data_IF_004863399771
#
_entry.id   IF_004863399771
#
_cell.length_a   1.000
_cell.length_b   1.000
_cell.length_c   1.000
_cell.angle_alpha   90.00
_cell.angle_beta   90.00
_cell.angle_gamma   90.00
#
_symmetry.space_group_name_H-M   'P 1'
#
loop_
_entity.id
_entity.type
_entity.pdbx_description
1 polymer ?
#
# COMPACT_ATOMS: atom_id res chain seq x y z
N UNK A 1 8.66 31.90 -8.93
CA UNK A 1 8.30 31.53 -10.24
C UNK A 1 7.01 29.86 -10.13
N UNK A 2 5.92 30.03 -9.95
CA UNK A 2 5.29 29.52 -9.58
C UNK A 2 4.84 27.99 -10.77
N UNK A 3 4.53 26.74 -10.02
CA UNK A 3 4.22 25.73 -10.32
C UNK A 3 3.02 26.12 -11.58
N UNK A 4 2.00 26.53 -11.08
CA UNK A 4 1.45 27.57 -12.31
C UNK A 4 2.02 27.78 -13.69
N UNK A 5 2.81 28.45 -13.84
CA UNK A 5 3.53 28.91 -15.15
C UNK A 5 4.08 27.84 -15.95
N UNK A 6 4.61 26.40 -15.24
CA UNK A 6 4.82 25.60 -15.61
C UNK A 6 3.77 24.17 -16.37
N UNK A 7 2.42 25.04 -15.73
CA UNK A 7 1.13 24.26 -16.29
C UNK A 7 0.60 24.67 -17.29
N UNK A 8 1.23 26.06 -17.90
CA UNK A 8 0.59 26.44 -19.07
C UNK A 8 1.23 26.27 -20.21
N UNK A 9 2.44 25.62 -20.52
CA UNK A 9 2.95 25.57 -21.96
C UNK A 9 3.57 23.96 -22.16
N UNK A 10 2.58 23.27 -21.65
CA UNK A 10 2.74 21.61 -22.30
C UNK A 10 1.14 21.76 -23.10
N UNK A 11 1.18 22.15 -24.37
CA UNK A 11 0.24 21.70 -25.33
C UNK A 11 0.10 20.64 -25.63
N UNK A 12 0.59 19.90 -25.30
CA UNK A 12 1.09 18.02 -25.72
C UNK A 12 0.13 16.87 -25.18
N UNK A 13 0.11 16.73 -23.59
CA UNK A 13 -0.56 16.22 -22.74
C UNK A 13 -1.60 16.07 -22.56
N UNK A 14 -2.52 15.36 -23.03
CA UNK A 14 -3.76 15.15 -23.04
C UNK A 14 -4.56 14.84 -20.99
N UNK A 15 -4.80 15.93 -21.06
CA UNK A 15 -5.57 16.09 -19.72
C UNK A 15 -6.61 15.14 -19.15
N UNK A 16 -7.67 14.63 -19.96
CA UNK A 16 -8.23 13.46 -20.18
C UNK A 16 -7.65 12.10 -20.17
N UNK A 17 -6.89 11.25 -20.83
CA UNK A 17 -6.20 10.24 -20.55
C UNK A 17 -5.31 10.60 -19.18
N UNK A 18 -4.77 11.85 -18.60
CA UNK A 18 -3.87 11.96 -17.06
C UNK A 18 -5.29 11.62 -16.23
N UNK A 19 -6.04 12.34 -16.42
CA UNK A 19 -7.41 12.11 -15.33
C UNK A 19 -7.83 10.25 -15.25
N UNK A 20 -8.12 10.00 -16.50
CA UNK A 20 -8.29 8.41 -16.36
C UNK A 20 -7.08 7.10 -15.83
N UNK A 21 -5.72 8.02 -16.12
CA UNK A 21 -4.84 7.17 -15.31
C UNK A 21 -4.80 7.35 -13.59
N UNK A 22 -5.22 8.09 -13.54
CA UNK A 22 -5.45 8.59 -11.59
C UNK A 22 -6.69 7.55 -11.36
N UNK A 23 -6.52 6.29 -10.30
CA UNK A 23 -7.05 5.82 -9.34
C UNK A 23 -8.11 6.47 -8.83
N UNK A 24 -9.31 6.26 -8.85
CA UNK A 24 -10.23 6.87 -8.48
C UNK A 24 -10.56 6.76 -6.77
N UNK A 25 -9.81 5.89 -6.12
CA UNK A 25 -10.13 5.05 -4.94
C UNK A 25 -8.65 4.38 -4.63
N UNK A 26 -7.96 5.39 -3.60
CA UNK A 26 -6.73 4.56 -2.88
C UNK A 26 -6.98 4.78 -1.32
N UNK A 27 -6.01 3.93 -1.17
CA UNK A 27 -5.80 4.26 0.46
C UNK A 27 -5.75 5.86 0.72
N UNK A 28 -6.42 6.22 1.52
CA UNK A 28 -6.21 7.48 1.97
C UNK A 28 -4.89 7.89 2.44
N UNK A 29 -3.87 7.57 2.94
CA UNK A 29 -2.50 8.29 2.35
C UNK A 29 -1.91 8.50 0.90
N UNK A 30 -2.54 7.42 0.35
CA UNK A 30 -1.98 7.59 -1.18
C UNK A 30 -3.03 8.42 -1.68
N UNK A 31 -4.10 8.71 -1.41
CA UNK A 31 -5.15 9.58 -1.86
C UNK A 31 -4.51 11.57 -1.14
N UNK A 32 -4.30 11.20 -0.59
CA UNK A 32 -3.30 12.81 -0.30
C UNK A 32 -2.23 13.37 -0.09
N UNK A 33 -1.10 12.59 -0.28
CA UNK A 33 0.35 12.43 -0.15
C UNK A 33 0.77 11.69 -1.80
N UNK A 34 0.97 10.52 -1.55
CA UNK A 34 1.75 9.34 -2.97
C UNK A 34 1.00 10.37 -4.08
N UNK A 35 -0.22 10.29 -4.23
CA UNK A 35 -1.23 10.27 -5.54
C UNK A 35 -0.80 11.88 -5.70
N UNK A 36 -1.07 12.44 -5.11
CA UNK A 36 -0.26 14.00 -5.74
C UNK A 36 0.97 14.07 -6.45
N UNK A 37 1.91 13.27 -5.28
CA UNK A 37 3.60 13.46 -5.99
C UNK A 37 3.39 12.80 -7.22
N UNK A 38 2.95 11.52 -7.24
CA UNK A 38 2.72 10.37 -8.78
C UNK A 38 2.20 11.03 -9.63
N UNK A 39 1.36 12.29 -9.62
CA UNK A 39 0.54 12.82 -10.24
C UNK A 39 1.82 13.55 -11.12
N UNK A 40 2.67 14.47 -10.62
CA UNK A 40 3.17 15.54 -10.41
C UNK A 40 4.56 15.09 -11.41
N UNK A 41 4.91 13.74 -11.14
CA UNK A 41 6.01 13.32 -11.51
C UNK A 41 5.71 12.85 -13.20
N UNK A 42 4.11 12.14 -13.18
CA UNK A 42 3.87 11.64 -14.32
C UNK A 42 3.89 12.41 -15.21
N UNK A 43 3.53 13.91 -15.26
CA UNK A 43 3.40 15.11 -15.96
C UNK A 43 5.04 15.16 -16.94
N UNK A 44 6.00 14.87 -15.63
CA UNK A 44 7.35 15.53 -16.47
C UNK A 44 7.56 13.50 -17.21
N UNK A 45 7.09 12.75 -17.13
CA UNK A 45 7.83 10.78 -17.49
C UNK A 45 6.62 10.85 -18.23
N UNK A 46 5.69 11.62 -18.16
CA UNK A 46 4.29 10.76 -19.49
C UNK A 46 5.01 10.52 -20.88
N UNK A 47 5.34 11.70 -21.47
CA UNK A 47 5.89 11.92 -22.80
C UNK A 47 7.57 11.42 -23.26
N UNK A 48 8.13 10.92 -21.91
CA UNK A 48 9.47 10.26 -22.43
C UNK A 48 9.56 8.63 -22.63
N UNK A 49 9.77 8.77 -23.45
CA UNK A 49 9.37 7.49 -25.06
C UNK A 49 9.94 6.08 -23.76
N UNK A 50 11.66 6.43 -23.88
CA UNK A 50 12.14 5.28 -23.07
C UNK A 50 11.63 4.89 -21.87
N UNK A 51 11.13 5.54 -20.72
CA UNK A 51 10.82 5.37 -19.31
C UNK A 51 9.40 4.12 -19.70
N UNK A 52 9.40 3.03 -19.68
CA UNK A 52 8.53 2.27 -19.34
C UNK A 52 7.99 1.97 -18.18
N UNK A 53 6.76 1.69 -17.67
CA UNK A 53 6.10 1.12 -16.41
C UNK A 53 7.22 0.30 -15.69
N UNK A 54 7.43 -0.55 -16.11
CA UNK A 54 8.52 -2.09 -15.96
C UNK A 54 9.45 -1.38 -15.58
N UNK A 55 10.19 -0.12 -16.41
CA UNK A 55 11.42 0.43 -15.48
C UNK A 55 11.33 1.73 -14.31
N UNK A 56 10.20 1.71 -14.22
CA UNK A 56 9.57 2.51 -12.90
C UNK A 56 9.55 1.67 -11.94
N UNK A 57 9.24 0.74 -12.16
CA UNK A 57 9.22 -0.23 -11.03
C UNK A 57 10.37 -0.70 -11.02
N UNK A 58 11.06 -1.32 -11.32
CA UNK A 58 12.57 -1.24 -11.21
C UNK A 58 13.52 -0.51 -10.64
N UNK A 59 13.08 0.70 -11.04
CA UNK A 59 14.12 1.77 -10.27
C UNK A 59 13.05 1.97 -8.59
N UNK A 60 11.90 1.62 -8.86
CA UNK A 60 11.18 1.55 -7.43
C UNK A 60 11.65 0.27 -5.89
N UNK A 61 12.18 -0.69 -7.21
CA UNK A 61 12.63 -2.02 -6.35
C UNK A 61 14.03 -1.23 -6.03
N UNK A 62 14.90 -0.71 -6.92
CA UNK A 62 16.18 -0.67 -6.74
C UNK A 62 16.19 0.75 -5.40
N UNK A 63 15.38 1.46 -5.30
CA UNK A 63 15.06 2.45 -4.13
C UNK A 63 14.91 1.78 -2.57
N UNK A 64 13.94 0.69 -3.13
CA UNK A 64 13.87 -0.17 -1.91
C UNK A 64 15.05 -0.74 -1.16
N UNK A 65 15.66 -0.89 -2.20
CA UNK A 65 17.26 -1.73 -1.77
C UNK A 65 18.29 -1.11 -1.15
N UNK A 66 17.84 0.43 -1.59
CA UNK A 66 18.48 1.63 -0.99
C UNK A 66 18.44 2.02 0.69
N UNK A 67 16.97 1.97 0.53
CA UNK A 67 16.25 2.34 1.33
C UNK A 67 16.66 1.28 2.50
N UNK A 68 16.58 0.09 2.42
CA UNK A 68 17.26 -1.53 3.15
C UNK A 68 17.95 -1.36 3.88
N UNK A 69 19.23 -0.80 2.93
CA UNK A 69 20.59 -0.25 3.56
C UNK A 69 21.00 0.57 4.03
N UNK A 70 20.26 1.60 4.08
CA UNK A 70 20.20 2.94 5.37
C UNK A 70 19.53 2.37 6.63
N UNK A 71 18.09 1.56 7.03
CA UNK A 71 17.72 1.47 7.49
C UNK A 71 18.63 -0.01 8.38
N UNK A 72 19.00 -0.61 8.04
CA UNK A 72 20.08 -1.69 8.01
C UNK A 72 21.09 -1.32 9.32
N UNK A 73 21.63 -0.33 9.08
CA UNK A 73 22.73 0.14 9.85
C UNK A 73 22.07 0.84 11.22
N UNK A 74 20.80 0.70 11.75
CA UNK A 74 19.95 1.35 12.36
C UNK A 74 20.22 2.37 13.32
N UNK A 75 20.76 3.32 12.92
CA UNK A 75 21.47 4.33 13.47
C UNK A 75 19.78 5.61 13.58
N UNK A 76 19.78 6.11 14.53
CA UNK A 76 18.64 7.51 14.00
C UNK A 76 18.53 8.32 12.52
N UNK A 77 20.11 8.78 12.20
CA UNK A 77 19.83 9.74 11.11
C UNK A 77 19.71 8.75 9.42
N UNK A 78 20.16 7.33 10.11
CA UNK A 78 19.87 6.41 8.63
C UNK A 78 18.36 5.52 8.54
N UNK A 79 18.21 5.87 9.99
CA UNK A 79 16.51 5.45 9.77
C UNK A 79 15.54 6.77 9.39
N UNK A 80 15.88 7.45 9.46
CA UNK A 80 15.30 8.87 9.04
C UNK A 80 14.93 8.92 7.57
N UNK A 81 16.70 9.18 7.03
CA UNK A 81 17.04 8.32 5.51
C UNK A 81 16.00 7.29 5.04
N UNK A 82 16.09 6.63 5.61
CA UNK A 82 15.21 5.09 5.16
C UNK A 82 13.88 5.60 5.25
N UNK A 83 13.58 6.07 6.35
CA UNK A 83 12.08 6.60 6.19
C UNK A 83 11.42 7.30 4.80
N UNK A 84 12.13 8.48 4.44
CA UNK A 84 12.10 9.14 3.44
C UNK A 84 12.06 7.94 2.41
N UNK A 85 13.00 7.53 1.78
CA UNK A 85 13.38 6.63 1.04
C UNK A 85 12.06 5.80 0.83
N UNK A 86 11.70 5.11 2.11
CA UNK A 86 10.52 4.13 1.70
C UNK A 86 9.08 4.94 1.13
N UNK A 87 9.35 6.33 1.55
CA UNK A 87 8.07 6.89 1.05
C UNK A 87 8.08 7.11 -0.68
N UNK A 88 9.87 7.55 -0.76
CA UNK A 88 9.84 7.16 -2.44
C UNK A 88 9.52 6.28 -3.30
N UNK A 89 9.78 5.02 -2.29
CA UNK A 89 9.33 3.83 -3.00
C UNK A 89 8.00 3.66 -3.76
N UNK A 90 7.16 4.10 -2.57
CA UNK A 90 5.96 3.90 -2.77
C UNK A 90 5.18 5.16 -3.44
N UNK A 91 5.36 5.90 -3.71
CA UNK A 91 5.57 6.88 -4.97
C UNK A 91 5.60 6.67 -5.78
N UNK A 92 6.92 5.82 -6.25
CA UNK A 92 7.18 5.00 -7.73
C UNK A 92 6.28 4.16 -7.97
N UNK A 93 6.05 3.46 -6.75
CA UNK A 93 4.76 2.21 -7.32
C UNK A 93 3.43 2.79 -7.47
N UNK A 94 2.95 4.05 -7.02
CA UNK A 94 2.11 4.60 -7.59
C UNK A 94 2.08 5.49 -8.62
N UNK A 95 3.23 5.75 -9.59
CA UNK A 95 3.74 6.42 -10.82
C UNK A 95 3.55 5.03 -11.88
N UNK A 96 4.09 3.81 -11.51
CA UNK A 96 4.43 2.98 -12.49
C UNK A 96 3.05 2.47 -13.01
N UNK A 97 2.31 2.39 -12.43
CA UNK A 97 0.89 1.72 -12.44
C UNK A 97 -0.21 2.96 -13.54
N UNK A 98 0.17 4.13 -12.80
CA UNK A 98 -0.44 5.60 -13.34
C UNK A 98 0.00 5.55 -14.91
N UNK A 99 1.48 5.37 -15.06
CA UNK A 99 2.36 5.52 -16.14
C UNK A 99 1.68 4.60 -16.94
N UNK A 100 1.27 3.29 -16.96
CA UNK A 100 0.81 1.98 -17.36
C UNK A 100 -0.82 2.55 -17.77
N UNK A 101 -1.62 2.82 -17.03
CA UNK A 101 -2.49 3.80 -17.64
C UNK A 101 -2.78 4.41 -18.44
N UNK A 102 -1.98 5.12 -18.92
CA UNK A 102 -1.58 6.83 -19.20
C UNK A 102 -1.40 6.55 -20.72
N UNK A 103 -0.88 5.73 -20.74
CA UNK A 103 0.32 5.21 -22.32
C UNK A 103 -1.09 3.86 -23.00
N UNK A 104 -2.05 3.71 -21.38
CA UNK A 104 -2.36 2.26 -22.33
C UNK A 104 -1.26 1.11 -22.53
N UNK A 105 -0.70 0.81 -21.72
CA UNK A 105 0.62 0.07 -21.73
C UNK A 105 -0.10 -1.40 -20.50
N UNK A 106 -0.75 -1.42 -20.10
CA UNK A 106 -1.00 -2.43 -19.13
C UNK A 106 -1.00 -3.81 -20.13
N UNK A 107 -0.06 -4.19 -19.10
CA UNK A 107 0.08 -6.15 -19.37
C UNK A 107 -0.25 -6.69 -18.12
N UNK A 108 0.12 -8.48 -18.96
CA UNK A 108 -0.47 -9.34 -17.61
C UNK A 108 1.32 -9.45 -17.14
N UNK A 109 2.17 -9.53 -17.79
CA UNK A 109 2.92 -9.55 -17.41
C UNK A 109 4.11 -8.45 -16.37
N UNK A 110 3.40 -7.23 -16.98
CA UNK A 110 3.59 -6.52 -16.20
C UNK A 110 2.96 -6.15 -14.57
N UNK A 111 1.64 -6.55 -14.46
CA UNK A 111 1.09 -6.96 -13.29
C UNK A 111 1.28 -7.90 -12.61
N UNK A 112 2.26 -8.53 -13.13
CA UNK A 112 2.38 -10.00 -12.59
C UNK A 112 4.00 -9.29 -11.73
N UNK A 113 5.12 -8.46 -12.25
CA UNK A 113 5.56 -8.80 -12.33
C UNK A 113 5.81 -7.22 -11.16
N UNK A 114 5.31 -6.01 -11.17
CA UNK A 114 4.55 -5.52 -9.97
C UNK A 114 4.23 -5.98 -8.12
N UNK A 115 3.49 -7.46 -8.73
CA UNK A 115 3.00 -7.89 -7.18
C UNK A 115 4.23 -8.51 -6.85
N UNK A 116 4.93 -9.19 -7.92
CA UNK A 116 6.21 -10.07 -7.50
C UNK A 116 7.54 -9.10 -6.76
N UNK A 117 7.66 -7.55 -7.40
CA UNK A 117 8.55 -6.70 -6.56
C UNK A 117 7.91 -5.93 -5.40
N UNK A 118 6.36 -6.16 -4.77
CA UNK A 118 6.20 -5.78 -4.18
C UNK A 118 5.96 -6.64 -2.84
N UNK A 119 5.88 -8.28 -3.19
CA UNK A 119 6.64 -8.85 -1.85
C UNK A 119 8.12 -8.92 -1.82
N UNK A 120 8.85 -8.51 -2.73
CA UNK A 120 10.66 -8.34 -2.54
C UNK A 120 10.71 -7.34 -1.93
N UNK A 121 10.03 -6.60 -1.65
CA UNK A 121 10.30 -4.80 -1.18
C UNK A 121 9.79 -4.92 0.26
N UNK A 122 8.41 -5.69 0.42
CA UNK A 122 7.82 -5.99 1.96
C UNK A 122 8.97 -6.73 2.77
N UNK A 123 9.25 -7.86 2.25
CA UNK A 123 10.62 -8.47 3.21
C UNK A 123 12.02 -7.65 3.22
N UNK A 124 12.40 -7.08 2.38
CA UNK A 124 13.58 -6.36 2.53
C UNK A 124 13.37 -5.11 3.59
N UNK A 125 12.16 -4.54 3.30
CA UNK A 125 11.92 -3.80 4.34
C UNK A 125 11.88 -4.11 5.63
N UNK A 126 11.27 -5.24 5.79
CA UNK A 126 10.74 -5.76 7.21
C UNK A 126 12.31 -6.52 8.08
N UNK A 127 13.11 -7.11 7.00
CA UNK A 127 14.30 -7.54 7.37
C UNK A 127 15.08 -6.81 7.56
N UNK A 128 15.15 -5.40 7.17
CA UNK A 128 16.50 -4.04 6.95
C UNK A 128 15.71 -3.91 8.35
N UNK A 129 14.83 -3.68 9.34
CA UNK A 129 14.08 -2.57 10.03
C UNK A 129 14.78 -3.89 11.41
N UNK A 130 14.59 -5.27 11.01
CA UNK A 130 14.53 -6.14 11.99
C UNK A 130 16.38 -6.42 12.05
N UNK A 131 17.12 -6.92 11.28
CA UNK A 131 18.06 -6.42 11.36
C UNK A 131 19.12 -5.17 11.89
N UNK A 132 18.19 -4.39 11.44
CA UNK A 132 19.50 -2.87 11.99
C UNK A 132 19.24 -2.66 13.67
N UNK A 133 17.70 -2.92 13.53
CA UNK A 133 17.14 -3.34 15.41
C UNK A 133 18.33 -3.88 16.28
N UNK A 134 18.11 -5.04 15.63
CA UNK A 134 18.86 -6.59 16.45
C UNK A 134 20.59 -6.17 16.74
N UNK A 135 21.12 -5.41 15.42
CA UNK A 135 22.69 -4.86 15.50
C UNK A 135 22.26 -3.84 16.84
N UNK A 136 22.12 -3.01 16.38
CA UNK A 136 22.15 -1.73 17.50
C UNK A 136 21.69 -2.05 19.19
N UNK A 137 20.95 -3.47 19.42
CA UNK A 137 20.35 -3.59 20.45
C UNK A 137 20.45 -4.97 21.07
N UNK A 138 20.97 -5.46 20.31
CA UNK A 138 21.51 -7.12 20.68
C UNK A 138 20.24 -8.07 21.10
N UNK A 139 18.62 -6.97 20.49
CA UNK A 139 17.44 -8.07 20.77
C UNK A 139 16.97 -9.23 19.64
N UNK A 140 16.78 -10.23 20.32
CA UNK A 140 16.81 -11.26 19.20
C UNK A 140 15.54 -11.16 19.08
N UNK A 141 14.41 -10.77 20.00
CA UNK A 141 12.90 -10.50 19.97
C UNK A 141 12.25 -10.53 18.78
N UNK A 142 12.98 -9.61 18.15
CA UNK A 142 12.84 -8.49 17.06
C UNK A 142 12.47 -8.85 15.62
N UNK A 143 13.11 -10.49 15.80
CA UNK A 143 12.84 -11.63 14.26
C UNK A 143 11.36 -12.28 14.56
N UNK A 144 10.99 -13.18 15.94
CA UNK A 144 9.77 -13.27 15.74
C UNK A 144 8.43 -12.19 15.59
N UNK A 145 8.66 -11.08 16.43
CA UNK A 145 7.95 -10.25 15.87
C UNK A 145 7.88 -9.75 14.13
N UNK A 146 9.07 -9.67 13.42
CA UNK A 146 9.25 -8.89 12.02
C UNK A 146 8.36 -10.29 11.81
N UNK A 147 8.92 -11.75 11.66
CA UNK A 147 8.30 -12.98 10.88
C UNK A 147 6.94 -12.67 11.04
N UNK A 148 6.28 -12.88 12.66
CA UNK A 148 4.55 -12.99 12.53
C UNK A 148 3.84 -11.50 12.01
N UNK A 149 4.58 -10.41 11.95
CA UNK A 149 3.93 -9.41 10.69
C UNK A 149 3.61 -9.22 9.46
N UNK A 150 5.27 -9.59 9.02
CA UNK A 150 4.77 -9.87 7.49
C UNK A 150 3.66 -11.37 7.35
N UNK A 151 3.50 -12.28 8.26
CA UNK A 151 2.69 -13.28 7.92
C UNK A 151 1.55 -12.80 7.37
N UNK A 152 1.40 -11.95 9.11
CA UNK A 152 -0.27 -11.20 8.91
C UNK A 152 -0.47 -10.32 7.78
N UNK A 153 0.94 -9.69 7.22
CA UNK A 153 0.62 -8.39 6.61
C UNK A 153 -0.20 -9.47 5.16
N UNK A 154 0.87 -10.50 4.72
CA UNK A 154 0.59 -11.29 3.66
C UNK A 154 -0.68 -12.51 3.79
N UNK A 155 -1.01 -12.87 5.21
CA UNK A 155 -2.25 -13.76 5.03
C UNK A 155 -3.21 -12.89 4.73
N UNK A 156 -3.30 -11.48 5.26
CA UNK A 156 -4.33 -9.97 5.10
C UNK A 156 -4.33 -9.94 3.05
N UNK A 157 -3.44 -9.85 2.67
CA UNK A 157 -3.14 -9.72 1.53
C UNK A 157 -3.84 -10.82 0.44
N UNK A 158 -3.58 -11.96 1.03
CA UNK A 158 -3.90 -13.33 0.33
C UNK A 158 -5.34 -13.14 0.51
N UNK A 159 -6.30 -13.09 1.64
CA UNK A 159 -7.38 -13.07 1.82
C UNK A 159 -8.57 -12.26 0.24
N UNK A 160 -7.77 -10.56 0.70
CA UNK A 160 -8.42 -9.52 -0.33
C UNK A 160 -8.14 -10.39 -1.64
N UNK A 161 -7.12 -10.44 -2.17
CA UNK A 161 -6.80 -11.07 -3.54
C UNK A 161 -7.79 -12.38 -3.67
N UNK A 162 -8.25 -13.25 -3.00
CA UNK A 162 -8.91 -14.76 -3.31
C UNK A 162 -10.72 -13.91 -3.11
N UNK A 163 -10.92 -12.60 -2.34
CA UNK A 163 -12.25 -12.01 -2.26
C UNK A 163 -12.48 -11.94 -3.95
N UNK A 164 -11.35 -10.92 -4.22
CA UNK A 164 -11.29 -10.07 -5.62
C UNK A 164 -12.03 -11.20 -6.58
N UNK A 165 -10.93 -12.17 -6.54
CA UNK A 165 -11.06 -13.63 -7.52
C UNK A 165 -12.81 -14.41 -7.48
N UNK A 166 -12.91 -14.03 -6.24
CA UNK A 166 -14.77 -14.92 -6.02
C UNK A 166 -15.56 -13.94 -6.29
N UNK A 167 -15.62 -12.76 -6.32
CA UNK A 167 -16.11 -11.41 -6.87
C UNK A 167 -16.34 -11.42 -7.89
N UNK A 168 -14.96 -12.04 -8.82
CA UNK A 168 -15.21 -11.84 -10.50
C UNK A 168 -16.05 -12.67 -10.71
N UNK A 169 -16.16 -14.37 -10.18
CA UNK A 169 -16.83 -15.36 -10.70
C UNK A 169 -18.20 -15.04 -10.49
N UNK A 170 -18.52 -14.56 -9.33
CA UNK A 170 -19.98 -14.53 -8.92
C UNK A 170 -20.35 -13.51 -9.34
N UNK A 171 -19.84 -13.12 -10.40
CA UNK A 171 -20.69 -11.69 -11.12
C UNK A 171 -20.95 -11.99 -12.68
N UNK A 172 -19.98 -13.44 -12.72
CA UNK A 172 -20.17 -14.29 -13.91
C UNK A 172 -21.36 -15.11 -13.46
N UNK A 173 -21.64 -15.65 -12.28
CA UNK A 173 -22.65 -16.65 -12.03
C UNK A 173 -23.89 -15.70 -11.45
N UNK A 174 -23.96 -14.24 -11.70
CA UNK A 174 -25.12 -13.93 -11.29
C UNK A 174 -26.59 -14.56 -11.56
N UNK A 175 -26.88 -15.67 -10.77
CA UNK A 175 -28.42 -16.36 -10.17
C UNK A 175 -27.72 -17.00 -9.95
N UNK A 176 -27.74 -16.73 -8.41
CA UNK A 176 -28.58 -17.42 -6.98
C UNK A 176 -28.75 -16.41 -6.28
N UNK A 177 -30.06 -16.69 -5.51
CA UNK A 177 -30.53 -15.76 -4.02
C UNK A 177 -29.65 -16.00 -3.09
N UNK A 178 -28.95 -15.14 -1.99
CA UNK A 178 -28.24 -15.47 -1.09
C UNK A 178 -29.81 -15.49 0.05
N UNK A 179 -29.03 -16.21 0.62
CA UNK A 179 -30.00 -16.41 2.50
C UNK A 179 -29.45 -15.94 3.19
N UNK A 180 -30.12 -15.21 4.25
CA UNK A 180 -30.07 -14.29 5.54
C UNK A 180 -29.73 -15.30 6.71
N UNK A 181 -28.84 -15.37 7.55
CA UNK A 181 -28.56 -16.02 8.43
C UNK A 181 -28.57 -14.70 9.91
N UNK A 182 -29.39 -15.47 10.71
CA UNK A 182 -30.38 -14.59 12.24
C UNK A 182 -29.15 -14.81 13.61
N UNK A 183 -28.09 -14.09 13.43
CA UNK A 183 -27.25 -13.80 14.40
C UNK A 183 -27.40 -12.30 14.30
N UNK A 184 -28.18 -11.63 14.59
CA UNK A 184 -28.45 -10.11 14.17
C UNK A 184 -28.49 -9.34 15.09
N UNK A 185 -28.71 -9.49 16.47
CA UNK A 185 -28.58 -7.93 17.56
C UNK A 185 -26.98 -7.63 18.32
N UNK A 186 -26.15 -8.24 18.64
CA UNK A 186 -24.72 -7.95 19.48
C UNK A 186 -23.91 -7.63 18.39
N UNK A 187 -23.92 -8.70 17.20
CA UNK A 187 -22.83 -8.45 15.81
C UNK A 187 -23.41 -7.45 15.56
N UNK A 188 -24.75 -6.88 15.08
CA UNK A 188 -24.87 -5.67 14.73
C UNK A 188 -24.23 -4.57 15.38
N UNK A 189 -24.72 -4.36 16.79
CA UNK A 189 -24.15 -3.48 17.68
C UNK A 189 -23.01 -2.63 17.55
N UNK A 190 -21.70 -4.00 17.29
CA UNK A 190 -20.35 -4.51 17.13
C UNK A 190 -19.77 -3.61 16.02
N UNK A 191 -20.65 -4.27 14.75
CA UNK A 191 -20.32 -4.08 13.10
C UNK A 191 -20.70 -2.33 13.43
N UNK A 192 -22.03 -1.95 13.97
CA UNK A 192 -22.34 -0.18 13.70
C UNK A 192 -21.01 0.17 14.38
N UNK A 193 -20.43 0.09 15.43
CA UNK A 193 -19.22 0.88 15.78
C UNK A 193 -18.19 0.80 15.42
N UNK A 194 -17.97 -0.61 14.84
CA UNK A 194 -16.52 -1.05 13.50
C UNK A 194 -17.05 -0.36 12.43
N UNK A 195 -17.95 0.09 11.72
CA UNK A 195 -18.00 1.04 10.63
C UNK A 195 -18.09 2.51 11.14
N UNK A 196 -18.33 2.99 12.15
CA UNK A 196 -18.03 4.29 12.57
C UNK A 196 -16.57 4.68 13.02
N UNK A 197 -16.11 3.71 13.80
CA UNK A 197 -14.62 3.99 13.49
C UNK A 197 -14.00 3.47 12.50
N UNK A 198 -14.37 3.06 11.90
CA UNK A 198 -13.67 2.94 10.42
C UNK A 198 -13.62 4.02 9.50
N UNK A 199 -14.83 4.44 9.29
CA UNK A 199 -15.20 6.25 9.08
C UNK A 199 -14.68 7.00 9.09
N UNK A 200 -14.77 7.04 10.41
CA UNK A 200 -13.59 8.33 11.43
C UNK A 200 -12.20 7.93 11.42
N UNK A 201 -11.85 6.64 11.31
CA UNK A 201 -9.99 6.48 11.18
C UNK A 201 -9.84 6.12 9.84
N UNK A 202 -9.38 6.60 8.86
CA UNK A 202 -8.85 5.96 7.40
C UNK A 202 -7.96 5.38 7.64
N UNK A 203 -6.63 5.93 8.95
CA UNK A 203 -5.96 4.58 8.54
C UNK A 203 -6.30 3.01 9.18
N UNK A 204 -7.40 3.33 9.60
CA UNK A 204 -8.16 1.77 10.18
C UNK A 204 -7.93 1.89 8.59
N UNK A 205 -8.39 1.36 7.76
CA UNK A 205 -7.84 0.99 6.33
C UNK A 205 -7.38 0.04 5.79
N UNK A 206 -6.02 0.03 6.65
CA UNK A 206 -4.62 -0.18 6.36
C UNK A 206 -4.27 -1.07 4.90
N UNK A 207 -4.49 -0.16 3.90
CA UNK A 207 -4.15 -0.15 2.71
C UNK A 207 -2.56 -0.37 2.39
N UNK A 208 -1.69 -0.10 1.75
CA UNK A 208 -0.39 -0.67 1.17
C UNK A 208 -0.08 0.89 1.52
N UNK A 209 -0.46 1.73 1.39
CA UNK A 209 -0.10 3.20 1.39
C UNK A 209 0.36 3.42 2.71
N UNK A 210 -1.07 3.07 3.91
CA UNK A 210 -0.71 3.45 5.40
C UNK A 210 0.17 2.42 5.67
N UNK A 211 0.35 1.49 5.46
CA UNK A 211 1.31 0.45 6.17
C UNK A 211 2.47 1.13 5.90
N UNK A 212 3.08 1.44 4.70
CA UNK A 212 4.20 2.53 4.78
C UNK A 212 4.01 3.86 4.94
N UNK A 213 3.44 4.61 5.43
CA UNK A 213 3.02 5.92 6.67
C UNK A 213 3.95 5.09 7.58
N UNK A 214 3.06 4.17 8.30
CA UNK A 214 3.18 3.62 9.51
C UNK A 214 5.03 3.17 9.96
N UNK A 215 5.26 2.48 9.13
CA UNK A 215 6.63 2.12 8.68
C UNK A 215 7.58 3.37 8.94
N UNK A 216 7.50 4.46 7.74
CA UNK A 216 7.85 5.89 7.96
C UNK A 216 7.72 6.50 9.44
N UNK A 217 7.12 6.97 9.94
CA UNK A 217 6.31 7.21 11.06
C UNK A 217 7.26 6.59 12.37
N UNK A 218 7.35 5.53 12.18
CA UNK A 218 8.21 4.42 13.67
C UNK A 218 9.24 4.48 13.53
N UNK A 219 10.15 4.35 11.93
CA UNK A 219 11.84 4.55 12.07
C UNK A 219 12.08 6.17 11.92
N UNK A 220 11.23 7.43 11.86
CA UNK A 220 11.31 8.40 12.26
C UNK A 220 11.94 8.63 13.24
N UNK A 221 11.28 8.08 14.29
CA UNK A 221 10.78 8.21 16.10
C UNK A 221 12.06 6.88 16.68
N UNK A 222 12.41 6.38 15.65
CA UNK A 222 13.37 4.93 16.18
C UNK A 222 12.64 3.91 16.92
N UNK A 223 11.52 3.23 16.73
CA UNK A 223 10.32 2.86 17.79
C UNK A 223 10.07 2.05 17.10
N UNK A 224 10.97 0.77 16.54
CA UNK A 224 10.81 -0.55 15.51
C UNK A 224 10.33 -1.43 15.78
N UNK A 225 10.35 -1.90 17.35
CA UNK A 225 9.54 -2.80 18.13
C UNK A 225 8.45 -2.50 18.44
N UNK A 226 7.65 -1.19 18.47
CA UNK A 226 6.53 -0.53 18.88
C UNK A 226 5.33 -0.82 17.00
N UNK A 227 6.24 -0.61 16.16
CA UNK A 227 5.94 -0.77 14.67
C UNK A 227 5.61 -1.98 14.60
N UNK A 228 6.57 -3.25 14.53
CA UNK A 228 6.04 -4.37 14.18
C UNK A 228 4.54 -5.15 15.27
N UNK A 229 4.69 -5.05 16.91
CA UNK A 229 3.47 -4.67 17.66
C UNK A 229 2.30 -3.93 17.23
N UNK A 230 2.27 -3.01 16.69
CA UNK A 230 1.16 -2.31 15.95
C UNK A 230 0.23 -2.78 14.53
N UNK A 231 1.60 -3.56 13.72
CA UNK A 231 1.60 -4.00 12.27
C UNK A 231 0.36 -4.95 12.94
N UNK A 232 1.32 -6.08 13.86
CA UNK A 232 0.39 -7.25 14.12
C UNK A 232 -1.00 -7.02 14.94
N UNK A 233 -1.09 -6.27 15.84
CA UNK A 233 -2.28 -5.65 16.40
C UNK A 233 -3.04 -5.21 15.36
N UNK A 234 -3.06 -4.45 14.62
CA UNK A 234 -3.96 -3.92 13.07
C UNK A 234 -4.15 -4.93 12.31
N UNK A 235 -3.19 -5.78 11.94
CA UNK A 235 -3.34 -6.93 10.51
C UNK A 235 -4.05 -7.73 11.43
N UNK A 236 -4.19 -8.16 12.47
CA UNK A 236 -5.07 -8.96 13.21
C UNK A 236 -6.53 -8.37 13.22
N UNK A 237 -6.72 -7.29 13.41
CA UNK A 237 -7.75 -6.88 13.54
C UNK A 237 -8.89 -6.57 11.88
N UNK A 238 -8.11 -6.44 10.98
CA UNK A 238 -7.96 -6.76 9.42
C UNK A 238 -8.51 -7.99 9.55
N UNK A 239 -7.53 -8.88 9.35
CA UNK A 239 -7.88 -11.03 9.41
C UNK A 239 -9.40 -10.83 10.22
N UNK A 240 -9.78 -10.60 10.93
CA UNK A 240 -11.18 -10.75 12.01
C UNK A 240 -12.23 -9.80 11.31
N UNK A 241 -11.43 -8.20 11.06
CA UNK A 241 -13.06 -7.29 10.69
C UNK A 241 -13.52 -7.69 8.90
N UNK A 242 -12.51 -7.79 8.27
CA UNK A 242 -12.62 -7.80 6.76
C UNK A 242 -13.88 -9.27 6.26
N UNK A 243 -13.55 -10.49 6.97
CA UNK A 243 -14.43 -11.27 6.22
C UNK A 243 -15.69 -11.27 7.15
N UNK A 244 -15.68 -10.79 8.03
CA UNK A 244 -16.88 -10.53 9.27
C UNK A 244 -18.07 -9.18 8.47
N UNK A 245 -17.46 -8.44 8.10
CA UNK A 245 -17.93 -6.94 7.36
C UNK A 245 -18.38 -7.57 5.91
N UNK A 246 -18.05 -8.74 5.58
CA UNK A 246 -18.51 -8.73 3.55
C UNK A 246 -19.37 -9.67 4.00
N UNK A 247 -19.39 -10.69 4.87
CA UNK A 247 -20.51 -11.73 5.18
C UNK A 247 -22.32 -11.10 5.37
N UNK A 248 -22.18 -10.03 6.57
CA UNK A 248 -23.20 -9.36 6.21
C UNK A 248 -23.46 -7.99 5.52
N UNK A 249 -22.58 -8.37 4.25
CA UNK A 249 -23.45 -7.21 3.14
C UNK A 249 -23.21 -5.84 3.74
N UNK A 250 -22.56 -5.67 4.13
CA UNK A 250 -21.24 -4.20 4.56
C UNK A 250 -20.17 -4.32 3.87
N UNK A 251 -20.21 -3.88 2.85
CA UNK A 251 -18.72 -3.53 1.89
C UNK A 251 -18.00 -2.51 2.13
N UNK A 252 -16.70 -2.89 3.20
CA UNK A 252 -15.78 -1.69 3.00
C UNK A 252 -15.79 -1.22 1.73
N UNK A 253 -15.94 -0.15 1.44
CA UNK A 253 -15.57 0.30 -0.17
C UNK A 253 -14.15 -0.03 -0.40
N UNK A 254 -13.88 -1.26 -1.25
CA UNK A 254 -13.12 -1.62 -1.97
C UNK A 254 -13.05 -1.00 -3.28
N UNK A 255 -11.46 0.04 -3.33
CA UNK A 255 -11.34 0.07 -4.84
C UNK A 255 -9.77 0.67 -4.54
#
# INVERSE_FOLDING_TARGET
>A
MSALFMWNNKSMVNKQQLRNAIKKKDGWWASIFSGPIANILLIFICDVKWITPNCVTTSSLFTCILAAAFISVGAPIFLITGAVLVQIVFILDCLDGQLARYREASSNFGAWYDRVTDRIKDFLIYFSIAFGHFRVYSDWKIWPLAMSSLFIVYLFDYYVNQDIKLEAVKNVDKSTKETKCPITKCLNLIFSIGEKVYKFLPILQFHLGEQYLIISIFLFFNQTRLMFYLIIVMGIFYSIYWPVSKYYGRKPETT
#
